data_IF_507547237880
#
_entry.id   IF_507547237880
#
_cell.length_a   1.000
_cell.length_b   1.000
_cell.length_c   1.000
_cell.angle_alpha   90.00
_cell.angle_beta   90.00
_cell.angle_gamma   90.00
#
_symmetry.space_group_name_H-M   'P 1'
#
loop_
_entity.id
_entity.type
_entity.pdbx_description
1 polymer ?
#
# COMPACT_ATOMS: atom_id res chain seq x y z
N UNK A 1 -34.79 -8.52 6.74
CA UNK A 1 -34.61 -8.92 5.48
C UNK A 1 -34.76 -10.73 5.98
N UNK A 2 -35.84 -11.39 5.84
CA UNK A 2 -35.74 -12.33 6.08
C UNK A 2 -35.08 -13.47 4.86
N UNK A 3 -33.83 -14.83 5.32
CA UNK A 3 -32.70 -15.59 4.39
C UNK A 3 -34.49 -15.77 3.59
N UNK A 4 -34.60 -15.97 2.47
CA UNK A 4 -35.40 -16.61 0.91
C UNK A 4 -35.56 -18.02 1.65
N UNK A 5 -34.14 -18.48 1.67
CA UNK A 5 -34.56 -20.39 2.22
C UNK A 5 -34.81 -20.53 3.37
N UNK A 6 -35.66 -19.68 4.12
CA UNK A 6 -36.14 -19.64 5.67
C UNK A 6 -37.48 -19.43 5.40
N UNK A 7 -37.92 -19.00 4.47
CA UNK A 7 -39.15 -18.82 4.39
C UNK A 7 -40.34 -19.80 4.04
N UNK A 8 -39.68 -20.89 5.03
CA UNK A 8 -40.52 -22.26 4.90
C UNK A 8 -41.12 -22.58 6.34
N UNK A 9 -40.01 -22.75 7.28
CA UNK A 9 -40.48 -23.70 8.81
C UNK A 9 -40.64 -22.59 9.56
N UNK A 10 -40.41 -21.34 9.97
CA UNK A 10 -40.59 -20.37 10.74
C UNK A 10 -41.57 -18.88 10.16
N UNK A 11 -42.68 -18.51 10.90
CA UNK A 11 -43.21 -17.50 10.38
C UNK A 11 -43.16 -16.24 11.59
N UNK A 12 -42.17 -15.16 11.12
CA UNK A 12 -41.84 -13.82 12.35
C UNK A 12 -43.04 -13.04 11.96
N UNK A 13 -43.08 -12.78 13.35
CA UNK A 13 -44.57 -11.31 13.04
C UNK A 13 -43.64 -10.06 14.30
N UNK A 14 -44.34 -9.04 13.71
CA UNK A 14 -44.13 -7.98 14.37
C UNK A 14 -45.16 -7.25 14.67
N UNK A 15 -45.55 -7.28 16.16
CA UNK A 15 -46.80 -6.81 17.18
C UNK A 15 -46.66 -5.66 17.01
N UNK A 16 -47.21 -4.51 16.17
CA UNK A 16 -47.10 -2.82 16.74
C UNK A 16 -48.26 -2.28 17.38
N UNK A 17 -48.81 -1.92 17.99
CA UNK A 17 -50.15 -1.69 18.62
C UNK A 17 -50.39 -0.45 19.70
N UNK A 18 -51.18 0.01 20.19
CA UNK A 18 -51.20 1.37 21.59
C UNK A 18 -50.82 0.60 23.13
N UNK A 19 -51.09 -0.46 23.12
CA UNK A 19 -50.52 -1.15 24.00
C UNK A 19 -49.20 -1.77 24.26
N UNK A 20 -48.00 -2.54 23.20
CA UNK A 20 -47.76 -3.11 23.34
C UNK A 20 -46.76 -3.31 21.84
N UNK A 21 -45.21 -3.13 21.88
CA UNK A 21 -44.73 -3.91 20.86
C UNK A 21 -43.42 -4.71 20.99
N UNK A 22 -43.58 -5.77 20.36
CA UNK A 22 -42.78 -7.08 20.24
C UNK A 22 -42.44 -7.17 18.96
N UNK A 23 -41.70 -8.37 18.71
CA UNK A 23 -41.38 -9.68 17.80
C UNK A 23 -41.81 -10.74 18.55
N UNK A 24 -42.69 -11.82 17.58
CA UNK A 24 -43.43 -13.19 17.90
C UNK A 24 -42.62 -14.25 16.63
N UNK A 25 -42.84 -15.49 17.32
CA UNK A 25 -42.40 -16.04 15.89
C UNK A 25 -43.32 -17.72 16.02
N UNK A 26 -43.49 -18.39 15.20
CA UNK A 26 -44.62 -19.31 15.14
C UNK A 26 -43.09 -20.44 13.99
N UNK A 27 -43.10 -21.27 14.52
CA UNK A 27 -42.70 -22.69 14.35
C UNK A 27 -43.81 -23.93 13.77
N UNK A 28 -43.99 -23.50 12.04
CA UNK A 28 -44.32 -24.27 11.12
C UNK A 28 -44.51 -25.94 11.20
N UNK A 29 -43.83 -25.79 11.97
CA UNK A 29 -43.14 -27.70 11.78
C UNK A 29 -42.56 -28.12 12.77
N UNK A 30 -43.19 -29.15 13.60
CA UNK A 30 -42.40 -29.65 15.03
C UNK A 30 -41.31 -30.59 15.00
N UNK A 31 -41.05 -30.94 13.90
CA UNK A 31 -39.55 -31.14 13.40
C UNK A 31 -38.24 -30.59 13.08
N UNK A 32 -38.51 -29.19 13.71
CA UNK A 32 -37.47 -28.39 13.81
C UNK A 32 -37.49 -28.01 15.49
N UNK A 33 -36.50 -27.46 15.97
CA UNK A 33 -36.34 -26.67 16.56
C UNK A 33 -35.54 -25.28 17.22
N UNK A 34 -36.42 -24.00 17.58
CA UNK A 34 -35.77 -22.84 17.72
C UNK A 34 -34.78 -22.41 18.47
N UNK A 35 -33.76 -21.69 17.92
CA UNK A 35 -33.01 -21.27 19.32
C UNK A 35 -32.58 -19.78 18.61
N UNK A 36 -32.70 -18.98 19.63
CA UNK A 36 -32.46 -17.41 19.60
C UNK A 36 -31.64 -16.85 20.56
N UNK A 37 -30.71 -16.31 19.61
CA UNK A 37 -29.13 -15.96 20.37
C UNK A 37 -29.34 -14.90 20.26
N UNK A 38 -28.54 -13.46 21.58
CA UNK A 38 -28.26 -12.86 21.09
C UNK A 38 -26.79 -12.97 20.97
N UNK A 39 -26.06 -12.07 20.27
CA UNK A 39 -24.48 -13.09 19.89
C UNK A 39 -23.62 -11.60 20.46
N UNK A 40 -22.22 -12.14 20.88
CA UNK A 40 -21.92 -11.09 21.42
C UNK A 40 -21.71 -9.81 21.14
N UNK A 41 -21.09 -9.62 19.42
CA UNK A 41 -21.71 -8.67 18.86
C UNK A 41 -22.41 -8.00 18.84
N UNK A 42 -23.79 -8.00 19.59
CA UNK A 42 -24.99 -7.40 19.62
C UNK A 42 -25.65 -7.86 18.44
N UNK A 43 -25.85 -9.13 17.88
CA UNK A 43 -26.27 -9.04 16.65
C UNK A 43 -27.48 -10.60 17.07
N UNK A 44 -28.72 -10.03 16.96
CA UNK A 44 -29.90 -11.12 17.45
C UNK A 44 -29.66 -12.29 16.66
N UNK A 45 -29.69 -13.25 16.31
CA UNK A 45 -29.63 -14.10 15.38
C UNK A 45 -30.84 -15.60 16.09
N UNK A 46 -31.33 -15.91 15.03
CA UNK A 46 -32.68 -16.61 15.32
C UNK A 46 -31.90 -18.03 14.27
N UNK A 47 -31.34 -19.17 15.16
CA UNK A 47 -31.12 -20.55 14.50
C UNK A 47 -32.46 -21.59 14.02
N UNK A 48 -32.56 -22.34 13.50
CA UNK A 48 -33.15 -23.61 13.59
C UNK A 48 -32.31 -24.93 13.60
N UNK A 49 -32.93 -25.65 14.38
CA UNK A 49 -32.18 -27.13 14.44
C UNK A 49 -33.00 -27.94 13.69
N UNK A 50 -32.59 -28.58 12.52
CA UNK A 50 -33.38 -29.74 12.09
C UNK A 50 -32.82 -30.81 12.49
N UNK A 51 -34.00 -31.76 13.19
CA UNK A 51 -33.43 -33.07 13.14
C UNK A 51 -33.34 -34.12 11.77
N UNK A 52 -34.05 -33.55 10.77
CA UNK A 52 -33.85 -34.52 9.79
C UNK A 52 -32.08 -34.54 9.15
N UNK A 53 -31.94 -33.17 8.59
CA UNK A 53 -30.76 -32.81 8.67
C UNK A 53 -29.27 -32.77 9.59
N UNK A 54 -29.66 -33.19 10.76
CA UNK A 54 -28.82 -32.91 12.56
C UNK A 54 -28.10 -31.86 11.77
N UNK A 55 -28.33 -30.37 12.15
CA UNK A 55 -27.70 -29.42 11.20
C UNK A 55 -28.46 -27.76 12.43
N UNK A 56 -27.67 -27.28 12.48
CA UNK A 56 -27.97 -25.75 12.78
C UNK A 56 -28.22 -24.67 11.93
N UNK A 57 -28.95 -24.14 10.99
CA UNK A 57 -29.27 -22.79 10.32
C UNK A 57 -29.70 -21.80 10.77
N UNK A 58 -28.97 -20.80 10.36
CA UNK A 58 -29.09 -19.62 10.70
C UNK A 58 -30.05 -18.91 10.15
N UNK A 59 -31.35 -18.62 10.16
CA UNK A 59 -32.46 -18.18 9.65
C UNK A 59 -32.55 -16.80 9.54
N UNK A 60 -32.40 -15.88 10.74
CA UNK A 60 -32.46 -14.70 10.94
C UNK A 60 -31.08 -13.76 11.61
N UNK A 61 -30.57 -12.73 11.39
CA UNK A 61 -29.78 -12.46 12.11
C UNK A 61 -29.91 -10.59 11.58
N UNK A 62 -30.20 -9.88 12.97
CA UNK A 62 -30.52 -8.59 13.20
C UNK A 62 -29.27 -7.85 13.94
N UNK A 63 -28.93 -7.22 13.68
CA UNK A 63 -28.56 -6.28 12.09
C UNK A 63 -28.26 -7.16 11.35
N UNK A 64 -28.00 -7.26 10.15
CA UNK A 64 -28.18 -8.06 8.89
C UNK A 64 -26.17 -8.35 8.98
N UNK A 65 -25.91 -6.59 9.33
CA UNK A 65 -24.32 -6.43 9.05
C UNK A 65 -24.25 -6.27 10.67
N UNK A 66 -22.98 -7.36 11.13
CA UNK A 66 -22.80 -7.49 12.58
C UNK A 66 -21.93 -5.69 13.00
N UNK A 67 -21.22 -5.36 12.01
CA UNK A 67 -20.70 -3.93 12.06
C UNK A 67 -21.56 -2.91 12.53
N UNK A 68 -22.64 -2.73 11.84
CA UNK A 68 -23.53 -2.04 12.21
C UNK A 68 -23.99 -1.80 13.54
N UNK A 69 -23.44 -2.72 14.43
CA UNK A 69 -24.17 -2.16 15.94
C UNK A 69 -22.27 -0.97 16.45
N UNK A 70 -23.14 -0.45 17.26
CA UNK A 70 -21.92 0.63 17.89
C UNK A 70 -21.05 -0.25 18.80
N UNK A 71 -19.73 -0.05 18.47
CA UNK A 71 -18.56 -0.62 19.22
C UNK A 71 -18.64 -2.21 18.89
N UNK A 72 -19.07 -3.24 17.93
CA UNK A 72 -19.01 -3.95 17.78
C UNK A 72 -17.49 -4.76 17.89
N UNK A 73 -16.47 -3.94 17.43
CA UNK A 73 -15.03 -4.07 17.73
C UNK A 73 -14.75 -2.98 18.56
N UNK A 74 -13.49 -3.36 19.57
CA UNK A 74 -13.33 -2.47 20.60
C UNK A 74 -11.77 -1.54 19.48
N UNK A 75 -11.28 -0.25 20.62
CA UNK A 75 -10.52 0.73 19.60
C UNK A 75 -9.33 -0.34 18.88
N UNK A 76 -9.11 0.55 17.72
CA UNK A 76 -8.28 0.63 16.75
C UNK A 76 -8.54 -0.72 15.90
N UNK A 77 -9.51 -1.01 15.62
CA UNK A 77 -10.27 -2.47 15.28
C UNK A 77 -10.79 -1.58 13.56
N UNK A 78 -11.13 -2.34 12.72
CA UNK A 78 -11.64 -2.48 11.48
C UNK A 78 -12.97 -3.68 11.44
N UNK A 79 -13.86 -3.15 11.23
CA UNK A 79 -14.85 -4.68 11.73
C UNK A 79 -15.35 -4.46 10.27
N UNK A 80 -15.28 -6.06 9.31
CA UNK A 80 -16.01 -6.18 8.43
C UNK A 80 -16.82 -7.13 8.02
N UNK A 81 -17.92 -6.80 7.76
CA UNK A 81 -19.37 -7.78 7.97
C UNK A 81 -19.22 -9.12 7.40
N UNK A 82 -18.21 -9.64 6.44
CA UNK A 82 -18.05 -10.59 5.48
C UNK A 82 -17.34 -11.50 6.32
N UNK A 83 -15.93 -11.05 7.01
CA UNK A 83 -14.80 -11.48 7.45
C UNK A 83 -15.41 -12.67 8.77
N UNK A 84 -14.77 -13.66 9.18
CA UNK A 84 -14.49 -13.98 9.91
C UNK A 84 -13.43 -14.46 10.70
N UNK A 85 -12.72 -13.80 11.68
CA UNK A 85 -13.45 -12.94 12.55
C UNK A 85 -13.72 -11.56 11.72
N UNK A 86 -15.10 -11.10 12.05
CA UNK A 86 -15.22 -9.54 11.98
C UNK A 86 -14.45 -8.51 12.32
N UNK A 87 -13.79 -8.92 13.32
CA UNK A 87 -12.70 -7.83 13.82
C UNK A 87 -11.32 -7.95 13.79
N UNK A 88 -10.46 -7.18 12.90
CA UNK A 88 -9.31 -6.99 12.42
C UNK A 88 -8.53 -5.74 13.28
N UNK A 89 -7.15 -6.30 13.50
CA UNK A 89 -6.75 -4.68 14.00
C UNK A 89 -6.25 -4.05 13.07
N UNK A 90 -6.37 -2.52 13.20
CA UNK A 90 -5.53 -2.10 12.33
C UNK A 90 -3.98 -2.19 11.67
N UNK A 91 -3.57 -1.80 10.53
CA UNK A 91 -1.99 -2.23 10.26
C UNK A 91 -1.16 -1.52 11.34
N UNK A 92 -0.47 -2.46 11.69
CA UNK A 92 0.38 -1.92 12.67
C UNK A 92 -0.06 -2.11 13.99
N UNK A 93 -0.89 -2.68 14.95
CA UNK A 93 -1.47 -2.96 16.15
C UNK A 93 -1.35 -4.33 16.26
N UNK A 94 -1.57 -4.65 17.26
CA UNK A 94 -1.62 -5.96 17.82
C UNK A 94 -2.84 -5.61 18.86
N UNK A 95 -3.37 -7.08 19.24
CA UNK A 95 -4.42 -7.21 20.35
C UNK A 95 -3.70 -6.90 21.58
N UNK A 96 -4.37 -6.25 22.17
CA UNK A 96 -4.50 -5.99 23.72
C UNK A 96 -4.02 -7.66 24.72
N UNK A 97 -4.80 -8.05 24.44
CA UNK A 97 -4.84 -9.17 25.18
C UNK A 97 -4.92 -10.51 24.41
N UNK A 98 -4.10 -10.66 23.89
CA UNK A 98 -3.83 -11.99 22.73
C UNK A 98 -4.35 -13.67 23.89
N UNK A 99 -4.12 -13.52 24.80
CA UNK A 99 -4.89 -14.41 25.47
C UNK A 99 -6.29 -15.05 26.05
N UNK A 100 -6.80 -13.52 25.35
CA UNK A 100 -8.33 -13.29 26.25
C UNK A 100 -8.83 -13.90 24.56
N UNK A 101 -8.09 -14.12 23.53
CA UNK A 101 -8.45 -14.17 21.89
C UNK A 101 -8.64 -15.76 21.70
N UNK A 102 -7.94 -16.70 22.76
CA UNK A 102 -8.39 -18.05 22.42
C UNK A 102 -9.35 -18.72 23.26
N UNK A 103 -9.80 -17.70 24.43
CA UNK A 103 -10.70 -18.25 25.15
C UNK A 103 -12.11 -17.51 24.65
N UNK A 104 -12.21 -16.80 25.00
CA UNK A 104 -13.97 -16.18 25.01
C UNK A 104 -14.39 -15.32 23.64
N UNK A 105 -13.68 -15.17 22.76
CA UNK A 105 -14.01 -14.36 20.83
C UNK A 105 -14.07 -12.59 21.73
N UNK A 106 -13.74 -12.21 22.89
CA UNK A 106 -13.95 -11.27 23.33
C UNK A 106 -13.17 -9.66 22.63
N UNK A 107 -13.88 -9.33 22.12
CA UNK A 107 -13.19 -8.48 20.45
C UNK A 107 -13.27 -6.67 21.81
N UNK A 108 -13.72 -6.77 22.99
CA UNK A 108 -14.07 -5.65 23.41
C UNK A 108 -12.97 -4.42 24.05
N UNK A 109 -11.83 -5.50 23.90
CA UNK A 109 -9.96 -4.71 24.53
C UNK A 109 -9.89 -4.10 23.37
N UNK A 110 -9.87 -4.38 22.36
CA UNK A 110 -9.62 -3.56 20.89
C UNK A 110 -7.98 -4.35 20.54
N UNK A 111 -7.03 -3.57 20.05
CA UNK A 111 -5.69 -3.09 19.64
C UNK A 111 -5.22 -1.87 20.22
N UNK A 112 -3.54 -2.13 20.32
CA UNK A 112 -3.06 -1.95 20.79
C UNK A 112 -1.77 -1.45 20.05
N UNK A 113 -1.22 -0.03 19.60
CA UNK A 113 -0.21 0.38 18.55
C UNK A 113 1.33 -0.93 18.81
N UNK A 114 1.64 -1.67 17.48
CA UNK A 114 2.94 -2.27 18.05
C UNK A 114 4.24 -0.98 18.35
N UNK A 115 4.22 -0.08 17.77
CA UNK A 115 5.20 0.69 18.06
C UNK A 115 4.68 2.21 18.81
N UNK A 116 5.34 3.10 19.54
CA UNK A 116 4.89 3.73 20.54
C UNK A 116 4.98 5.34 19.23
N UNK A 117 4.86 6.28 18.79
CA UNK A 117 4.77 7.19 18.18
C UNK A 117 5.39 8.29 18.67
N UNK A 118 6.37 8.71 17.69
CA UNK A 118 7.81 9.90 18.03
C UNK A 118 6.68 11.19 18.07
N UNK A 119 6.28 11.53 18.85
CA UNK A 119 5.93 13.16 18.78
C UNK A 119 6.78 13.73 19.89
N UNK A 120 7.59 14.12 18.89
CA UNK A 120 9.08 15.30 19.81
C UNK A 120 7.84 16.43 19.96
N UNK A 121 8.85 17.34 19.94
CA UNK A 121 8.46 18.81 20.06
C UNK A 121 7.72 19.05 18.97
N UNK A 122 6.28 19.89 19.09
CA UNK A 122 5.10 20.34 18.33
C UNK A 122 5.85 20.40 16.62
N UNK A 123 7.15 20.42 16.46
CA UNK A 123 7.63 20.90 15.04
C UNK A 123 8.44 19.54 14.41
N UNK A 124 8.41 18.81 15.49
CA UNK A 124 9.10 17.37 14.77
C UNK A 124 8.70 16.00 14.89
N UNK A 125 7.49 15.95 14.70
CA UNK A 125 7.07 13.91 14.75
C UNK A 125 8.13 13.73 13.50
N UNK A 126 7.98 12.32 13.06
CA UNK A 126 8.46 11.91 12.25
C UNK A 126 7.31 11.01 11.63
N UNK A 127 6.12 11.11 12.29
CA UNK A 127 5.19 10.12 12.19
C UNK A 127 4.51 10.08 10.94
N UNK A 128 3.89 8.86 10.01
CA UNK A 128 3.81 8.97 8.80
C UNK A 128 2.04 9.03 9.32
N UNK A 129 1.48 8.90 8.04
CA UNK A 129 -0.18 8.22 7.99
C UNK A 129 -0.28 7.10 6.76
N UNK A 130 -1.38 6.46 7.14
CA UNK A 130 -1.09 5.43 6.49
C UNK A 130 -2.71 5.69 6.12
N UNK A 131 -3.34 5.25 4.50
CA UNK A 131 -4.20 5.41 4.13
C UNK A 131 -5.13 4.10 4.67
N UNK A 132 -6.09 3.85 5.35
CA UNK A 132 -7.20 3.31 4.80
C UNK A 132 -8.80 3.39 4.24
N UNK A 133 -8.78 2.91 2.76
CA UNK A 133 -10.12 3.31 2.13
C UNK A 133 -10.85 2.75 2.32
N UNK A 134 -12.52 3.45 2.17
CA UNK A 134 -13.48 3.04 1.83
C UNK A 134 -13.79 2.25 3.31
N UNK A 135 -13.64 2.85 4.19
CA UNK A 135 -14.03 2.79 5.85
C UNK A 135 -15.55 4.00 6.54
N UNK A 136 -15.85 3.69 7.05
CA UNK A 136 -16.65 4.41 7.99
C UNK A 136 -15.96 4.51 8.97
N UNK A 137 -16.21 6.24 9.21
CA UNK A 137 -15.46 6.99 9.73
C UNK A 137 -15.35 7.25 11.26
N UNK A 138 -14.69 7.40 12.32
CA UNK A 138 -14.64 7.04 13.70
C UNK A 138 -15.95 7.85 13.96
N UNK A 139 -16.89 7.67 15.46
CA UNK A 139 -17.27 8.70 16.17
C UNK A 139 -16.18 9.54 16.39
N UNK A 140 -16.92 10.96 16.69
CA UNK A 140 -16.37 12.31 17.14
C UNK A 140 -15.37 12.68 17.08
N UNK A 141 -15.23 13.22 15.53
CA UNK A 141 -14.48 14.14 14.62
C UNK A 141 -14.27 15.12 15.84
N UNK A 142 -13.28 15.35 15.33
CA UNK A 142 -12.94 17.40 15.73
C UNK A 142 -12.54 17.60 14.19
N UNK A 143 -13.21 18.68 14.10
CA UNK A 143 -13.06 19.52 12.81
C UNK A 143 -12.39 20.67 12.47
N UNK A 144 -11.04 21.09 11.49
CA UNK A 144 -10.19 22.24 11.82
C UNK A 144 -10.52 23.01 10.78
N UNK A 145 -10.78 23.80 11.07
CA UNK A 145 -11.63 25.07 9.97
C UNK A 145 -10.53 25.70 9.41
N UNK A 146 -9.44 25.69 9.76
CA UNK A 146 -8.29 26.56 9.40
C UNK A 146 -6.98 25.50 8.31
N UNK A 147 -7.91 24.32 7.95
CA UNK A 147 -7.25 23.06 7.71
C UNK A 147 -7.94 22.73 6.07
N UNK A 148 -7.72 23.77 5.12
CA UNK A 148 -8.00 23.57 3.58
C UNK A 148 -7.96 22.73 2.82
N UNK A 149 -6.54 22.50 3.20
CA UNK A 149 -5.85 21.15 1.98
C UNK A 149 -5.42 19.85 3.01
N UNK A 150 -5.60 18.82 2.29
CA UNK A 150 -5.28 17.40 2.57
C UNK A 150 -3.90 17.52 3.90
N UNK A 151 -2.89 18.19 3.02
CA UNK A 151 -1.48 18.39 3.82
C UNK A 151 -1.67 19.15 5.25
N UNK A 152 -2.40 19.81 4.98
CA UNK A 152 -3.23 21.16 6.03
C UNK A 152 -3.18 20.51 7.33
N UNK A 153 -4.16 19.50 7.34
CA UNK A 153 -5.14 18.39 8.09
C UNK A 153 -4.58 17.66 8.57
N UNK A 154 -3.57 16.79 7.67
CA UNK A 154 -2.12 16.23 8.23
C UNK A 154 -1.11 16.62 9.32
N UNK A 155 -0.86 17.99 9.20
CA UNK A 155 0.08 18.90 9.94
C UNK A 155 -1.16 19.41 10.98
N UNK A 156 -2.01 19.63 10.86
CA UNK A 156 -2.77 19.93 11.76
C UNK A 156 -3.17 18.93 12.86
N UNK A 157 -3.34 17.45 12.45
CA UNK A 157 -2.75 16.25 13.41
C UNK A 157 -1.60 16.26 13.99
N UNK A 158 -0.84 15.98 13.21
CA UNK A 158 0.91 15.98 13.64
C UNK A 158 0.87 17.03 15.03
N UNK A 159 0.21 17.98 14.99
CA UNK A 159 0.45 18.89 15.70
C UNK A 159 0.26 18.54 17.10
N UNK A 160 -0.91 17.85 17.00
CA UNK A 160 -1.29 17.61 18.46
C UNK A 160 -0.57 16.06 18.67
N UNK A 161 0.02 15.87 19.59
CA UNK A 161 0.24 14.33 20.35
C UNK A 161 -0.42 13.48 20.54
N UNK A 162 -1.99 13.48 20.77
CA UNK A 162 -3.29 12.76 21.32
C UNK A 162 -3.56 12.54 19.81
N UNK A 163 -3.42 13.52 18.66
CA UNK A 163 -4.13 12.35 17.45
C UNK A 163 -3.36 12.24 16.92
N UNK A 164 -4.80 10.37 17.01
CA UNK A 164 -4.31 9.38 16.27
C UNK A 164 -4.35 9.15 14.52
N UNK A 165 -5.58 9.90 13.84
CA UNK A 165 -5.76 9.75 12.92
C UNK A 165 -6.50 11.25 12.00
N UNK A 166 -6.59 11.33 10.94
CA UNK A 166 -7.55 12.28 10.26
C UNK A 166 -7.97 11.94 8.73
N UNK A 167 -9.02 12.96 8.61
CA UNK A 167 -9.79 12.70 7.35
C UNK A 167 -9.96 13.86 6.26
N UNK A 168 -9.63 14.13 5.26
CA UNK A 168 -10.30 14.68 4.59
C UNK A 168 -11.12 14.81 3.37
N UNK A 169 -11.99 15.78 3.18
CA UNK A 169 -13.28 15.56 2.35
C UNK A 169 -13.52 16.60 2.06
N UNK A 170 -13.86 17.61 0.71
CA UNK A 170 -14.52 18.49 0.13
C UNK A 170 -13.83 19.62 0.93
N UNK A 171 -12.76 20.07 0.97
CA UNK A 171 -12.67 21.09 2.03
C UNK A 171 -12.48 20.96 3.82
N UNK A 172 -13.00 20.07 3.90
CA UNK A 172 -13.58 19.60 5.44
C UNK A 172 -12.14 18.92 5.61
N UNK A 173 -11.40 19.40 7.00
CA UNK A 173 -10.31 18.44 8.07
C UNK A 173 -11.36 18.03 8.83
N UNK A 174 -11.33 16.82 9.08
CA UNK A 174 -11.54 15.95 10.92
C UNK A 174 -10.34 15.03 11.33
N UNK A 175 -9.80 15.53 12.12
CA UNK A 175 -9.28 14.77 13.44
C UNK A 175 -10.08 14.06 14.23
N UNK A 176 -9.40 13.14 14.68
CA UNK A 176 -9.22 12.12 15.89
C UNK A 176 -8.41 12.36 16.97
N UNK A 177 -8.69 12.63 17.96
CA UNK A 177 -8.22 11.96 19.70
C UNK A 177 -8.58 10.85 20.49
N UNK A 178 -7.03 10.21 20.87
CA UNK A 178 -7.83 9.29 21.65
C UNK A 178 -8.09 7.87 20.56
N UNK A 179 -8.66 7.26 21.21
CA UNK A 179 -9.71 5.66 20.85
C UNK A 179 -10.40 6.23 19.67
N UNK A 180 -9.81 5.14 17.81
CA UNK A 180 -10.80 5.03 16.91
C UNK A 180 -11.71 3.92 17.50
N UNK A 181 -12.70 3.96 17.50
CA UNK A 181 -14.03 3.15 17.74
C UNK A 181 -15.00 2.95 16.01
N UNK A 182 -15.45 2.03 16.13
CA UNK A 182 -16.19 2.09 15.00
C UNK A 182 -16.49 2.92 13.62
N UNK A 183 -14.90 2.01 13.39
CA UNK A 183 -14.27 2.00 12.11
C UNK A 183 -14.79 0.54 11.13
N UNK A 184 -15.52 0.84 10.53
CA UNK A 184 -16.43 -0.26 9.73
C UNK A 184 -15.79 -0.19 7.92
N UNK A 185 -15.27 -1.72 7.58
CA UNK A 185 -14.78 -1.71 6.34
C UNK A 185 -16.40 -1.69 5.43
N UNK A 186 -16.33 -0.92 4.07
CA UNK A 186 -17.36 -1.19 3.27
C UNK A 186 -17.24 -2.46 2.62
N UNK A 187 -18.48 -3.50 3.11
CA UNK A 187 -18.77 -4.43 2.87
C UNK A 187 -19.90 -4.74 2.04
N UNK A 188 -20.64 -3.57 1.61
CA UNK A 188 -21.86 -3.74 0.47
C UNK A 188 -22.81 -4.67 1.46
N UNK A 189 -22.99 -4.33 2.35
CA UNK A 189 -24.12 -4.98 3.07
C UNK A 189 -25.18 -4.12 3.64
N UNK A 190 -24.57 -2.98 4.52
CA UNK A 190 -24.98 -1.95 5.10
C UNK A 190 -24.00 -0.65 5.05
N UNK A 191 -22.85 -1.23 4.76
CA UNK A 191 -21.49 0.19 4.71
C UNK A 191 -21.30 -0.21 3.15
N UNK A 192 -21.59 1.58 2.51
CA UNK A 192 -21.09 1.99 1.51
C UNK A 192 -20.38 3.07 1.56
N UNK A 193 -19.85 3.31 2.68
CA UNK A 193 -19.17 4.38 2.92
C UNK A 193 -17.42 4.37 1.70
N UNK A 194 -17.22 4.98 1.29
CA UNK A 194 -16.35 5.49 0.29
C UNK A 194 -15.17 6.65 0.93
N UNK A 195 -15.09 7.05 2.15
CA UNK A 195 -14.24 7.56 2.60
C UNK A 195 -12.92 7.04 3.41
N UNK A 196 -11.49 8.01 3.49
CA UNK A 196 -10.58 7.51 3.70
C UNK A 196 -10.20 7.97 5.09
N UNK A 197 -10.10 7.38 5.72
CA UNK A 197 -8.90 7.47 7.12
C UNK A 197 -8.01 7.01 7.24
N UNK A 198 -7.25 8.37 7.64
CA UNK A 198 -5.31 8.62 7.37
C UNK A 198 -4.69 8.40 8.82
N UNK A 199 -4.50 7.44 9.31
CA UNK A 199 -3.94 6.62 10.14
C UNK A 199 -2.55 7.05 10.72
N UNK A 200 -2.31 7.61 11.84
CA UNK A 200 -1.04 8.23 12.42
C UNK A 200 -0.46 7.05 12.57
N UNK A 201 0.73 6.29 11.84
CA UNK A 201 1.63 5.45 12.12
C UNK A 201 3.27 5.82 12.84
N UNK A 202 3.85 5.41 13.16
CA UNK A 202 5.54 5.42 13.48
C UNK A 202 5.93 5.51 12.26
N UNK A 203 7.15 5.79 12.16
CA UNK A 203 7.60 5.86 10.83
C UNK A 203 7.98 4.12 10.18
N UNK A 204 8.57 3.82 11.32
CA UNK A 204 9.61 2.58 11.06
C UNK A 204 8.50 1.08 10.76
N UNK A 205 6.93 1.71 10.88
CA UNK A 205 5.63 0.79 10.42
C UNK A 205 5.23 0.60 9.43
N UNK A 206 5.79 1.72 8.58
CA UNK A 206 5.31 2.21 7.14
C UNK A 206 6.07 0.32 5.80
N UNK A 207 4.57 -0.31 5.73
CA UNK A 207 5.21 -1.15 4.80
C UNK A 207 5.63 -0.53 3.53
N UNK A 208 7.11 -1.20 3.45
CA UNK A 208 8.17 -0.47 2.71
C UNK A 208 9.33 -0.18 3.40
N UNK A 209 9.49 0.44 4.94
CA UNK A 209 10.82 0.53 5.45
C UNK A 209 11.56 -0.79 5.71
N UNK A 210 10.70 -1.70 6.09
CA UNK A 210 11.79 -2.98 6.58
C UNK A 210 12.38 -3.73 6.00
N UNK A 211 12.59 -2.98 4.82
CA UNK A 211 13.80 -4.15 3.42
C UNK A 211 14.76 -3.28 3.09
N UNK A 212 15.98 -3.96 3.66
CA UNK A 212 17.69 -3.63 3.87
C UNK A 212 17.70 -2.63 4.91
N UNK A 213 18.15 -3.23 5.94
CA UNK A 213 18.91 -2.89 7.33
C UNK A 213 19.98 -3.86 7.32
N UNK A 214 20.43 -4.72 6.05
CA UNK A 214 21.64 -5.30 5.93
C UNK A 214 22.40 -3.89 5.93
N UNK A 215 23.11 -3.28 6.74
CA UNK A 215 24.12 -1.93 6.57
C UNK A 215 24.92 -2.91 5.60
N UNK A 216 24.93 -2.36 4.34
CA UNK A 216 26.52 -3.18 3.29
C UNK A 216 27.53 -2.23 3.82
N UNK A 217 28.21 -3.27 4.71
CA UNK A 217 29.67 -2.91 4.86
C UNK A 217 30.57 -1.71 3.90
N UNK A 218 30.38 -0.96 4.25
CA UNK A 218 30.52 0.57 3.46
C UNK A 218 32.36 0.02 3.35
N UNK A 219 33.03 -0.62 4.00
CA UNK A 219 34.03 -1.33 3.30
C UNK A 219 34.14 -2.10 2.71
N UNK A 220 33.05 -2.98 1.79
CA UNK A 220 33.06 -4.07 1.37
C UNK A 220 32.74 -3.64 -0.22
N UNK A 221 32.04 -2.48 -0.23
CA UNK A 221 31.64 -2.05 -1.52
C UNK A 221 32.63 -0.80 -1.99
N UNK A 222 33.22 0.07 -1.23
CA UNK A 222 34.21 0.80 -1.43
C UNK A 222 35.44 -0.11 -2.22
N UNK A 223 35.65 -1.65 -1.31
CA UNK A 223 37.04 -2.46 -1.81
C UNK A 223 36.94 -3.00 -3.21
N UNK A 224 35.56 -3.25 -3.69
CA UNK A 224 35.15 -3.80 -4.87
C UNK A 224 35.05 -2.91 -6.09
N UNK A 225 34.10 -1.62 -6.30
CA UNK A 225 34.45 -0.71 -7.00
C UNK A 225 35.98 0.11 -7.38
N UNK A 226 36.91 0.03 -6.33
CA UNK A 226 38.61 0.71 -6.29
C UNK A 226 38.94 -0.72 -7.44
N UNK A 227 39.01 -2.14 -7.07
CA UNK A 227 39.30 -3.06 -8.27
C UNK A 227 38.88 -3.16 -9.38
N UNK A 228 37.42 -2.68 -9.68
CA UNK A 228 36.71 -2.74 -11.19
C UNK A 228 37.37 -1.87 -11.62
N UNK A 229 37.57 -0.61 -11.41
CA UNK A 229 38.02 0.74 -11.92
C UNK A 229 39.51 0.90 -12.20
N UNK A 230 40.83 0.16 -10.80
CA UNK A 230 41.85 -0.02 -11.42
C UNK A 230 41.83 -1.23 -12.26
N UNK A 231 41.21 -2.38 -12.62
CA UNK A 231 41.51 -3.19 -13.42
C UNK A 231 41.00 -2.63 -14.82
N UNK A 232 40.10 -1.72 -15.31
CA UNK A 232 39.46 -0.96 -16.34
C UNK A 232 40.88 -0.23 -16.94
N UNK A 233 41.17 0.74 -15.60
CA UNK A 233 42.25 1.70 -16.19
C UNK A 233 43.69 0.70 -16.37
N UNK A 234 44.09 0.27 -15.93
CA UNK A 234 44.80 -1.55 -16.55
C UNK A 234 45.24 -1.59 -17.46
N UNK A 235 43.56 -2.21 -18.02
CA UNK A 235 43.23 -2.67 -18.99
C UNK A 235 43.68 -1.45 -20.33
N UNK A 236 42.87 -0.55 -20.42
CA UNK A 236 43.23 0.70 -20.80
C UNK A 236 44.66 1.10 -21.47
N UNK A 237 45.43 1.48 -20.30
CA UNK A 237 47.00 1.36 -20.12
C UNK A 237 47.83 0.58 -20.94
N UNK A 238 47.30 -0.99 -20.93
CA UNK A 238 47.49 -1.82 -21.85
C UNK A 238 47.27 -1.83 -23.19
N UNK A 239 46.53 -0.98 -23.36
CA UNK A 239 45.84 -1.11 -24.21
C UNK A 239 46.32 0.20 -25.53
N UNK A 240 46.49 0.81 -24.68
CA UNK A 240 47.35 1.92 -25.18
C UNK A 240 48.83 2.01 -25.38
N UNK A 241 49.64 1.14 -24.49
CA UNK A 241 50.74 0.68 -24.79
C UNK A 241 51.04 -0.24 -26.03
N UNK A 242 50.18 -1.36 -25.88
CA UNK A 242 50.28 -2.05 -27.00
C UNK A 242 50.12 -1.25 -28.39
N UNK A 243 49.38 0.16 -28.09
CA UNK A 243 49.09 0.52 -29.63
C UNK A 243 50.45 1.65 -29.62
N UNK A 244 50.79 1.70 -29.08
CA UNK A 244 52.25 2.35 -28.86
C UNK A 244 53.36 1.21 -29.11
N UNK A 245 53.21 0.18 -28.56
CA UNK A 245 54.46 -0.80 -28.80
C UNK A 245 54.27 -1.46 -30.20
N UNK A 246 53.37 -1.69 -30.61
CA UNK A 246 53.33 -2.25 -32.17
C UNK A 246 53.24 -1.70 -33.19
N UNK A 247 53.73 0.21 -32.68
CA UNK A 247 55.08 0.69 -33.53
C UNK A 247 56.16 0.40 -33.66
N UNK A 248 56.42 -0.32 -32.74
CA UNK A 248 58.07 -0.58 -32.39
C UNK A 248 58.55 -2.06 -32.38
N UNK A 249 57.83 -2.63 -32.39
CA UNK A 249 58.49 -4.47 -32.81
C UNK A 249 57.83 -4.74 -33.86
N UNK A 250 58.92 -4.44 -35.36
CA UNK A 250 59.09 -5.29 -36.17
C UNK A 250 60.23 -4.55 -36.68
N UNK A 251 61.73 -5.40 -36.69
CA UNK A 251 62.76 -4.60 -37.22
C UNK A 251 62.85 -3.99 -38.69
N UNK A 252 63.40 -3.25 -39.43
CA UNK A 252 64.65 -2.82 -40.40
C UNK A 252 63.68 -2.57 -41.76
N UNK A 253 63.56 -1.88 -42.27
CA UNK A 253 63.87 -0.80 -43.25
C UNK A 253 63.48 0.71 -43.57
N UNK A 254 64.32 1.49 -43.14
CA UNK A 254 64.31 3.04 -44.19
C UNK A 254 63.40 3.90 -43.63
N UNK A 255 63.80 4.87 -42.98
CA UNK A 255 63.26 6.48 -43.60
C UNK A 255 62.20 7.23 -42.88
N UNK A 256 62.32 7.44 -41.57
CA UNK A 256 61.24 8.40 -41.33
C UNK A 256 61.45 9.61 -41.91
N UNK A 257 60.19 9.64 -42.52
CA UNK A 257 59.66 11.49 -42.17
C UNK A 257 58.61 11.74 -42.15
N UNK A 258 57.99 12.91 -41.02
CA UNK A 258 56.88 13.08 -40.83
C UNK A 258 56.23 13.39 -42.18
N UNK A 259 54.70 13.62 -41.56
CA UNK A 259 54.16 14.35 -42.00
C UNK A 259 53.63 15.07 -43.89
N UNK A 260 53.90 14.26 -44.99
CA UNK A 260 54.00 14.00 -46.05
C UNK A 260 52.60 13.94 -46.75
N UNK A 261 52.77 14.93 -48.18
CA UNK A 261 51.52 14.38 -48.82
C UNK A 261 51.79 13.17 -49.68
N UNK A 262 50.28 12.40 -49.56
CA UNK A 262 50.46 11.60 -50.28
C UNK A 262 50.21 11.69 -51.98
N UNK A 263 51.39 11.41 -52.84
CA UNK A 263 51.31 11.85 -54.05
C UNK A 263 51.25 10.06 -54.19
N UNK A 264 49.59 10.04 -55.24
CA UNK A 264 49.47 9.25 -55.91
C UNK A 264 49.66 9.14 -57.28
N UNK A 265 50.01 8.15 -57.78
CA UNK A 265 50.51 8.25 -59.70
C UNK A 265 48.90 8.42 -60.06
N UNK A 266 49.29 8.80 -61.17
CA UNK A 266 48.08 9.45 -62.39
C UNK A 266 47.40 7.90 -62.75
N UNK A 267 47.84 7.21 -62.71
CA UNK A 267 47.60 5.73 -63.12
C UNK A 267 46.24 5.08 -61.90
N UNK A 268 46.37 5.58 -60.91
CA UNK A 268 45.80 4.95 -59.79
C UNK A 268 44.33 6.42 -59.32
N UNK A 269 44.42 7.70 -59.70
CA UNK A 269 43.41 8.72 -59.89
C UNK A 269 42.82 8.31 -60.91
N UNK A 270 43.18 7.77 -62.28
CA UNK A 270 42.44 7.33 -63.14
C UNK A 270 41.63 5.69 -62.86
N UNK A 271 41.94 5.02 -62.02
CA UNK A 271 41.50 4.05 -61.50
C UNK A 271 40.39 4.34 -60.36
N UNK A 272 40.48 5.37 -59.77
CA UNK A 272 39.45 5.85 -58.48
C UNK A 272 38.38 6.57 -59.25
N UNK A 273 38.80 7.19 -60.16
CA UNK A 273 37.74 8.33 -60.62
C UNK A 273 37.23 8.11 -61.94
N UNK A 274 37.40 6.40 -62.15
CA UNK A 274 37.02 5.84 -63.75
C UNK A 274 37.19 6.61 -64.62
N UNK A 275 38.38 6.77 -65.04
CA UNK A 275 39.07 7.36 -66.04
C UNK A 275 38.18 8.96 -65.62
N UNK A 276 38.23 9.67 -64.66
CA UNK A 276 37.39 11.23 -65.01
C UNK A 276 35.86 11.25 -65.84
N UNK A 277 35.19 9.96 -65.87
CA UNK A 277 33.67 10.03 -66.79
C UNK A 277 32.63 10.84 -66.27
N UNK A 278 32.78 10.77 -64.45
CA UNK A 278 31.65 11.88 -63.88
C UNK A 278 32.09 13.62 -63.80
N UNK A 279 31.29 14.24 -64.24
CA UNK A 279 31.37 15.88 -64.16
C UNK A 279 30.86 16.20 -63.21
N UNK A 280 31.82 16.42 -62.07
CA UNK A 280 31.17 17.28 -60.89
C UNK A 280 31.13 18.64 -61.40
N UNK A 281 29.85 18.76 -61.62
CA UNK A 281 29.29 20.67 -62.50
C UNK A 281 29.04 21.08 -61.01
N UNK A 282 29.70 22.46 -60.82
CA UNK A 282 29.46 24.05 -60.70
C UNK A 282 29.13 24.22 -59.54
N UNK A 283 30.55 24.59 -58.62
CA UNK A 283 30.23 25.63 -58.01
C UNK A 283 31.14 26.11 -57.19
N UNK A 284 32.37 27.02 -57.61
CA UNK A 284 33.41 27.47 -56.46
C UNK A 284 34.26 26.36 -55.78
N UNK A 285 35.46 26.42 -56.48
CA UNK A 285 36.40 25.92 -56.11
C UNK A 285 37.31 27.28 -56.34
N UNK A 286 37.44 27.84 -54.63
CA UNK A 286 38.94 28.90 -54.62
C UNK A 286 40.51 27.87 -54.74
N UNK A 287 40.55 28.41 -55.86
CA UNK A 287 42.30 27.57 -56.13
C UNK A 287 43.33 27.77 -54.88
N UNK A 288 43.79 26.79 -54.49
CA UNK A 288 45.08 27.17 -54.12
C UNK A 288 45.82 25.34 -54.76
N UNK A 289 46.43 25.82 -55.73
CA UNK A 289 47.71 25.07 -56.57
C UNK A 289 48.88 25.46 -55.90
N UNK A 290 49.18 24.01 -55.29
CA UNK A 290 51.02 23.41 -55.39
C UNK A 290 51.05 22.61 -54.31
#
# INVERSE_FOLDING_TARGET
NINPHTRGPIDIKHVDNNEEEYYTYTLLDESYSIYVLLDMSGQVEINIWSQLTQSLQKVYAQPVDPCTAFGTCGPFTICNGISRPFCDCMESFSWKSPQDWELDDDRTAGCMRNTQLNCGNMTSSTDVFHAIPRVTLPYNPQSVDNATTQSKCAQACLSYCSCNAYSYERSRCSIWHGDLLSVNMNDGIDNNSEDILYLRLAAKDLPGSAKNRTKPNVGVVTAATITSFGLVMLILLLLIWRNKFKCCATPLHGGQCSGSIVAFRYSELCHATNNFSKKLARRRWLWFCF
#
